data_IF_383328371668
#
_entry.id   IF_383328371668
#
_cell.length_a   1.000
_cell.length_b   1.000
_cell.length_c   1.000
_cell.angle_alpha   90.00
_cell.angle_beta   90.00
_cell.angle_gamma   90.00
#
_symmetry.space_group_name_H-M   'P 1'
#
loop_
_entity.id
_entity.type
_entity.pdbx_description
1 polymer ?
#
# COMPACT_ATOMS: atom_id res chain seq x y z
N UNK A 1 -19.68 21.66 -7.98
CA UNK A 1 -19.19 23.46 -7.04
C UNK A 1 -18.47 24.11 -8.64
N UNK A 2 -18.36 25.12 -8.54
CA UNK A 2 -18.04 25.89 -9.66
C UNK A 2 -15.94 26.18 -9.63
N UNK A 3 -15.81 26.11 -8.88
CA UNK A 3 -14.09 25.69 -8.30
C UNK A 3 -14.09 24.47 -7.84
N UNK A 4 -14.82 23.59 -8.26
CA UNK A 4 -14.14 22.12 -8.03
C UNK A 4 -13.33 21.82 -9.42
N UNK A 5 -12.02 21.05 -8.70
CA UNK A 5 -11.21 20.73 -10.30
C UNK A 5 -9.90 21.87 -10.05
N UNK A 6 -9.92 23.06 -9.95
CA UNK A 6 -8.79 24.22 -9.50
C UNK A 6 -8.00 23.33 -8.34
N UNK A 7 -6.43 24.17 -9.11
CA UNK A 7 -5.63 24.04 -7.90
C UNK A 7 -6.01 25.28 -6.64
N UNK A 8 -5.84 24.38 -5.28
CA UNK A 8 -6.28 25.27 -4.26
C UNK A 8 -4.82 25.89 -3.39
N UNK A 9 -3.65 25.07 -3.78
CA UNK A 9 -2.53 25.22 -3.03
C UNK A 9 -1.25 24.62 -4.06
N UNK A 10 -0.12 25.59 -3.39
CA UNK A 10 1.37 24.51 -4.11
C UNK A 10 1.90 24.15 -2.55
N UNK A 11 2.61 23.22 -2.67
CA UNK A 11 3.26 22.28 -1.81
C UNK A 11 4.39 21.99 -2.41
N UNK A 12 5.74 21.55 -1.51
CA UNK A 12 6.78 20.97 -1.80
C UNK A 12 6.97 19.58 -2.01
N UNK A 13 7.09 18.66 -2.59
CA UNK A 13 7.16 17.19 -2.44
C UNK A 13 8.49 16.92 -1.84
N UNK A 14 8.59 16.25 -0.47
CA UNK A 14 9.54 16.19 0.57
C UNK A 14 10.67 15.02 -0.01
N UNK A 15 10.23 14.38 -0.49
CA UNK A 15 11.58 13.49 -0.90
C UNK A 15 11.35 13.15 -2.61
N UNK A 16 10.76 13.85 -3.26
CA UNK A 16 10.58 13.91 -5.14
C UNK A 16 11.75 14.83 -5.45
N UNK A 17 12.47 14.47 -6.13
CA UNK A 17 13.96 14.83 -7.22
C UNK A 17 13.86 14.38 -8.39
N UNK A 18 13.85 15.74 -8.83
CA UNK A 18 13.96 15.85 -10.58
C UNK A 18 15.65 15.53 -10.66
N UNK A 19 15.26 14.45 -11.67
CA UNK A 19 16.96 14.48 -12.37
C UNK A 19 16.93 14.53 -13.85
N UNK A 20 18.38 15.61 -14.38
CA UNK A 20 18.30 15.59 -15.83
C UNK A 20 19.81 15.46 -15.94
N UNK A 21 20.31 15.00 -17.39
CA UNK A 21 21.60 15.01 -17.86
C UNK A 21 22.09 16.93 -18.51
N UNK A 22 21.35 17.50 -18.19
CA UNK A 22 22.37 19.06 -18.15
C UNK A 22 20.77 19.51 -17.18
N UNK A 23 20.92 21.26 -17.27
CA UNK A 23 20.72 22.34 -16.54
C UNK A 23 19.35 22.50 -16.65
N UNK A 24 18.24 21.89 -15.48
CA UNK A 24 16.94 21.61 -15.16
C UNK A 24 16.34 22.77 -15.60
N UNK A 25 16.73 24.08 -16.16
CA UNK A 25 16.06 25.27 -16.85
C UNK A 25 16.42 25.40 -18.39
N UNK A 26 17.01 24.52 -18.81
CA UNK A 26 16.88 24.17 -20.10
C UNK A 26 15.72 23.45 -20.74
N UNK A 27 15.19 23.07 -19.61
CA UNK A 27 13.50 22.06 -19.73
C UNK A 27 12.21 22.58 -19.39
N UNK A 28 12.59 22.85 -17.92
CA UNK A 28 11.52 23.42 -17.16
C UNK A 28 12.01 24.79 -16.27
N UNK A 29 10.99 25.59 -15.65
CA UNK A 29 10.80 26.46 -14.93
C UNK A 29 10.67 26.63 -13.94
N UNK A 30 12.11 26.99 -13.08
CA UNK A 30 12.19 26.72 -11.61
C UNK A 30 11.62 27.98 -10.78
N UNK A 31 11.69 27.76 -9.72
CA UNK A 31 11.28 28.95 -8.44
C UNK A 31 12.23 28.49 -7.49
N UNK A 32 12.56 29.93 -6.82
CA UNK A 32 13.46 29.34 -5.49
C UNK A 32 12.70 29.17 -4.35
N UNK A 33 13.44 28.00 -3.95
CA UNK A 33 12.89 27.22 -2.42
C UNK A 33 13.57 27.77 -1.35
N UNK A 34 12.86 27.38 0.19
CA UNK A 34 14.10 27.93 0.93
C UNK A 34 15.73 27.46 1.05
N UNK A 35 15.38 26.09 -0.02
CA UNK A 35 17.14 25.62 0.65
C UNK A 35 17.79 25.07 -0.74
N UNK A 36 16.64 25.17 -1.91
CA UNK A 36 17.21 23.79 -2.82
C UNK A 36 16.03 24.68 -4.09
N UNK A 37 16.15 24.74 -5.40
CA UNK A 37 15.53 25.01 -6.49
C UNK A 37 14.48 24.12 -6.64
N UNK A 38 13.35 24.52 -6.68
CA UNK A 38 12.06 23.69 -7.26
C UNK A 38 11.50 24.13 -8.53
N UNK A 39 10.69 23.09 -9.00
CA UNK A 39 10.41 22.88 -10.09
C UNK A 39 9.04 23.80 -10.29
N UNK A 40 8.72 24.23 -11.20
CA UNK A 40 7.00 25.10 -11.03
C UNK A 40 6.10 24.26 -11.52
N UNK A 41 6.54 23.16 -12.14
CA UNK A 41 5.42 21.92 -12.90
C UNK A 41 5.22 20.96 -11.99
N UNK A 42 4.40 20.89 -11.71
CA UNK A 42 4.00 19.52 -10.85
C UNK A 42 4.33 17.93 -11.38
N UNK A 43 3.99 17.13 -10.87
CA UNK A 43 4.72 15.87 -11.39
C UNK A 43 4.57 15.23 -12.51
N UNK A 44 3.20 15.50 -13.24
CA UNK A 44 2.92 15.14 -14.43
C UNK A 44 3.25 16.12 -16.10
N UNK A 45 3.55 17.14 -15.25
CA UNK A 45 4.37 18.27 -16.16
C UNK A 45 5.53 18.22 -16.18
N UNK A 46 6.67 18.04 -15.29
CA UNK A 46 7.97 16.87 -14.96
C UNK A 46 8.72 15.94 -16.10
N UNK A 47 7.22 15.05 -15.79
CA UNK A 47 7.18 13.41 -16.74
C UNK A 47 6.94 14.15 -18.27
N UNK A 48 5.78 14.78 -18.34
CA UNK A 48 5.54 15.15 -20.24
C UNK A 48 6.83 15.78 -20.70
N UNK A 49 7.77 16.54 -19.89
CA UNK A 49 8.61 17.67 -19.79
C UNK A 49 10.11 16.35 -20.74
N UNK A 50 10.20 14.92 -20.48
CA UNK A 50 10.66 13.81 -20.56
C UNK A 50 12.26 13.53 -19.45
N UNK A 51 11.53 14.46 -18.22
CA UNK A 51 12.21 14.63 -17.21
C UNK A 51 11.95 13.47 -16.16
N UNK A 52 13.10 12.93 -15.43
CA UNK A 52 13.16 11.70 -14.42
C UNK A 52 12.56 12.95 -13.03
N UNK A 53 11.87 12.00 -12.36
CA UNK A 53 11.49 12.29 -11.31
C UNK A 53 11.84 11.06 -10.33
N UNK A 54 12.50 10.58 -9.47
CA UNK A 54 13.26 9.56 -8.28
C UNK A 54 11.75 10.34 -6.99
N UNK A 55 11.26 9.23 -6.16
CA UNK A 55 11.28 9.69 -5.00
C UNK A 55 12.23 8.84 -3.71
N UNK A 56 12.56 9.87 -3.07
CA UNK A 56 13.79 9.09 -1.85
C UNK A 56 13.09 9.24 -0.63
N UNK A 57 12.64 8.40 0.01
CA UNK A 57 11.90 8.33 1.17
C UNK A 57 12.47 7.35 1.82
N UNK A 58 12.93 7.86 2.86
CA UNK A 58 13.57 7.35 3.94
C UNK A 58 12.99 6.99 4.89
N UNK A 59 12.80 5.76 5.98
CA UNK A 59 12.16 4.89 6.62
C UNK A 59 12.59 5.09 8.08
N UNK A 60 12.46 6.05 8.49
CA UNK A 60 13.27 5.77 10.69
C UNK A 60 13.17 4.51 10.83
N UNK A 61 12.09 3.76 10.61
CA UNK A 61 11.18 2.70 11.70
C UNK A 61 12.76 1.28 11.35
N UNK A 62 13.28 1.25 9.90
CA UNK A 62 14.25 0.23 9.78
C UNK A 62 15.75 0.62 10.44
N UNK A 63 15.98 1.47 10.27
CA UNK A 63 16.92 2.35 11.02
C UNK A 63 16.70 2.31 12.84
N UNK A 64 15.54 1.72 13.19
CA UNK A 64 15.34 1.52 14.75
C UNK A 64 15.36 0.61 15.12
N UNK A 65 14.91 -0.50 14.23
CA UNK A 65 14.91 -1.99 13.80
C UNK A 65 16.49 -2.63 14.07
N UNK A 66 17.18 -2.14 12.90
CA UNK A 66 18.35 -2.27 13.03
C UNK A 66 19.21 -1.73 14.28
N UNK A 67 19.06 -0.35 14.97
CA UNK A 67 19.90 -0.48 16.61
C UNK A 67 19.12 -1.58 17.74
N UNK A 68 17.82 -1.71 17.28
CA UNK A 68 17.09 -2.87 18.58
C UNK A 68 18.41 -3.98 18.17
N UNK A 69 18.62 -4.38 16.71
CA UNK A 69 19.50 -5.59 16.64
C UNK A 69 20.48 -5.55 17.80
N UNK A 70 21.40 -4.12 17.25
CA UNK A 70 22.74 -4.12 17.85
C UNK A 70 22.80 -4.15 19.20
N UNK A 71 21.78 -3.15 19.76
CA UNK A 71 21.58 -3.35 21.31
C UNK A 71 21.21 -4.80 21.85
N UNK A 72 20.33 -5.70 21.34
CA UNK A 72 20.34 -7.02 21.67
C UNK A 72 21.39 -7.72 22.01
N UNK A 73 22.34 -7.97 20.98
CA UNK A 73 23.52 -8.25 20.54
C UNK A 73 24.24 -7.87 21.55
N UNK A 74 24.63 -6.73 22.06
CA UNK A 74 25.36 -6.28 23.05
C UNK A 74 25.04 -6.47 24.04
N UNK A 75 23.50 -6.26 24.59
CA UNK A 75 23.64 -6.70 26.45
C UNK A 75 23.06 -7.74 26.88
N UNK A 76 22.16 -8.25 25.45
CA UNK A 76 21.76 -10.04 25.92
C UNK A 76 22.60 -11.29 25.47
N UNK A 77 23.05 -10.56 24.43
CA UNK A 77 24.40 -11.26 23.50
C UNK A 77 23.49 -12.59 22.20
N UNK A 78 21.96 -12.00 22.37
CA UNK A 78 21.32 -12.00 21.36
C UNK A 78 21.25 -11.65 19.98
N UNK A 79 21.34 -12.82 18.61
CA UNK A 79 21.32 -12.15 17.55
C UNK A 79 20.09 -12.66 16.81
N UNK A 80 19.34 -11.66 16.34
CA UNK A 80 18.00 -11.90 15.53
C UNK A 80 18.37 -11.57 14.09
N UNK A 81 17.67 -12.44 13.24
CA UNK A 81 17.96 -12.54 11.72
C UNK A 81 16.27 -12.44 11.48
N UNK A 82 16.37 -11.20 11.03
CA UNK A 82 14.82 -10.56 10.87
C UNK A 82 14.11 -11.78 9.77
N UNK A 83 15.17 -12.32 8.98
CA UNK A 83 14.84 -13.23 7.71
C UNK A 83 13.91 -14.81 8.44
N UNK A 84 14.41 -14.89 9.61
CA UNK A 84 14.11 -15.97 10.54
C UNK A 84 13.15 -16.08 11.73
N UNK A 85 12.66 -14.47 11.71
CA UNK A 85 11.73 -14.35 12.65
C UNK A 85 10.39 -15.36 12.41
N UNK A 86 9.58 -16.13 13.51
CA UNK A 86 7.96 -16.77 13.47
C UNK A 86 6.89 -15.54 13.39
N UNK A 87 6.49 -15.68 11.84
CA UNK A 87 5.53 -14.61 12.03
C UNK A 87 3.97 -14.89 12.59
N UNK A 88 3.92 -16.66 12.81
CA UNK A 88 3.14 -17.01 13.18
C UNK A 88 3.44 -17.27 14.72
N UNK A 89 3.87 -16.49 15.46
CA UNK A 89 4.38 -16.37 17.01
C UNK A 89 2.86 -15.31 17.59
N UNK A 90 2.65 -16.42 18.64
CA UNK A 90 1.28 -16.22 19.34
C UNK A 90 1.25 -15.42 20.01
N UNK A 91 1.88 -15.32 20.43
CA UNK A 91 2.30 -14.34 21.63
C UNK A 91 2.51 -13.05 20.98
N UNK A 92 2.73 -13.10 19.79
CA UNK A 92 2.86 -11.61 18.70
C UNK A 92 1.37 -10.85 18.62
N UNK A 93 0.75 -12.69 17.92
CA UNK A 93 -0.51 -11.93 16.89
C UNK A 93 -1.38 -11.67 18.20
N UNK A 94 -1.42 -12.14 19.87
CA UNK A 94 -2.51 -12.12 20.53
C UNK A 94 -2.16 -9.90 21.03
N UNK A 95 -0.51 -9.87 20.89
CA UNK A 95 -0.14 -8.35 21.09
C UNK A 95 -1.39 -7.68 19.99
N UNK A 96 -1.45 -8.18 19.12
CA UNK A 96 -1.90 -7.34 17.99
C UNK A 96 -3.59 -7.39 18.04
N UNK A 97 -3.88 -8.45 18.38
CA UNK A 97 -5.47 -8.57 18.48
C UNK A 97 -5.74 -7.67 19.94
N UNK A 98 -5.05 -7.74 21.18
CA UNK A 98 -4.94 -6.99 21.96
C UNK A 98 -5.83 -5.32 21.64
N UNK A 99 -4.86 -4.82 20.80
CA UNK A 99 -4.70 -3.58 19.79
C UNK A 99 -3.82 -2.53 20.96
N UNK A 100 -2.95 -3.20 21.77
CA UNK A 100 -1.42 -2.60 22.55
C UNK A 100 -0.44 -2.71 21.53
N UNK A 101 -0.35 -1.83 20.23
CA UNK A 101 0.66 -1.92 19.63
C UNK A 101 0.69 -0.25 19.58
N UNK A 102 1.35 0.40 20.40
CA UNK A 102 1.88 1.55 20.97
C UNK A 102 3.45 1.44 20.74
N UNK A 103 3.87 2.50 19.33
CA UNK A 103 5.15 2.23 18.85
C UNK A 103 5.15 0.73 17.86
N UNK A 104 3.96 0.51 17.26
CA UNK A 104 4.34 -0.44 16.20
C UNK A 104 4.20 0.30 15.19
N UNK A 105 4.80 0.13 14.06
CA UNK A 105 4.76 1.47 12.96
C UNK A 105 3.61 0.95 12.07
N UNK A 106 2.04 1.76 11.83
CA UNK A 106 0.99 1.53 11.16
C UNK A 106 0.01 1.52 12.10
N UNK A 107 0.52 0.88 12.80
CA UNK A 107 -0.74 0.11 13.95
C UNK A 107 -0.97 1.09 15.26
N UNK A 108 -0.37 1.77 15.40
CA UNK A 108 -0.42 3.29 16.96
C UNK A 108 -1.60 3.85 16.30
N UNK A 109 -2.25 3.81 15.25
CA UNK A 109 -2.85 4.70 14.80
C UNK A 109 -4.47 4.45 15.69
N UNK A 110 -4.80 5.29 16.12
CA UNK A 110 -6.36 5.09 16.96
C UNK A 110 -7.21 4.04 15.66
N UNK A 111 -7.54 4.32 14.25
CA UNK A 111 -7.87 3.70 13.11
C UNK A 111 -7.93 2.13 12.97
N UNK A 112 -5.92 1.89 13.20
CA UNK A 112 -5.36 0.49 12.93
C UNK A 112 -6.24 0.01 14.46
N UNK A 113 -5.66 0.30 15.22
CA UNK A 113 -5.97 -0.31 17.08
C UNK A 113 -7.77 -0.56 16.91
N UNK A 114 -8.48 0.04 16.47
CA UNK A 114 -9.92 -0.31 16.65
C UNK A 114 -9.90 -1.40 15.41
N UNK A 115 -9.42 -1.44 14.29
CA UNK A 115 -9.56 -2.36 13.26
C UNK A 115 -9.21 -3.81 13.90
N UNK A 116 -8.01 -3.69 14.34
CA UNK A 116 -7.41 -5.02 15.16
C UNK A 116 -7.95 -5.32 15.76
N UNK A 117 -8.81 -4.75 16.92
CA UNK A 117 -9.38 -5.54 17.90
C UNK A 117 -10.66 -5.53 17.32
N UNK A 118 -11.34 -5.48 16.44
CA UNK A 118 -12.36 -6.44 15.28
C UNK A 118 -12.14 -7.18 14.86
N UNK A 119 -10.84 -7.20 13.95
CA UNK A 119 -9.92 -8.25 13.24
C UNK A 119 -9.66 -9.26 13.83
N UNK A 120 -9.16 -9.07 15.23
CA UNK A 120 -8.84 -10.18 16.16
C UNK A 120 -7.77 -11.00 15.03
N UNK A 121 -6.77 -10.95 14.35
CA UNK A 121 -5.31 -11.46 13.87
C UNK A 121 -5.22 -13.31 14.67
N UNK A 122 -5.08 -13.62 14.47
CA UNK A 122 -4.77 -15.11 14.65
C UNK A 122 -3.78 -16.00 13.81
N UNK A 123 -3.22 -15.16 12.66
CA UNK A 123 -2.13 -15.18 11.45
C UNK A 123 -1.49 -14.06 10.98
N UNK A 124 -0.40 -13.84 10.63
CA UNK A 124 0.59 -13.00 9.96
C UNK A 124 -0.59 -12.19 9.04
N UNK A 125 -1.26 -13.14 8.02
CA UNK A 125 -1.97 -13.26 7.16
C UNK A 125 -3.32 -11.58 7.32
N UNK A 126 -3.89 -12.27 8.78
CA UNK A 126 -4.98 -11.26 8.99
C UNK A 126 -4.24 -9.83 9.71
N UNK A 127 -2.84 -9.84 10.15
CA UNK A 127 -1.80 -8.36 10.08
C UNK A 127 -1.85 -7.86 8.53
N UNK A 128 -1.17 -8.88 7.67
CA UNK A 128 -1.45 -8.24 6.54
C UNK A 128 -2.72 -7.56 5.72
N UNK A 129 -3.71 -8.21 5.91
CA UNK A 129 -5.08 -7.75 6.23
C UNK A 129 -5.74 -6.71 6.52
N UNK A 130 -5.50 -6.82 7.83
CA UNK A 130 -5.51 -5.35 8.70
C UNK A 130 -5.21 -4.36 8.23
N UNK A 131 -3.82 -4.25 7.77
CA UNK A 131 -3.11 -3.15 6.95
C UNK A 131 -3.74 -2.34 5.50
N UNK A 132 -4.05 -3.89 5.16
CA UNK A 132 -4.61 -3.55 3.62
C UNK A 132 -6.22 -2.69 3.81
N UNK A 133 -7.18 -3.32 4.58
CA UNK A 133 -8.38 -2.44 4.75
C UNK A 133 -8.32 -1.48 5.52
N UNK A 134 -7.27 -0.61 6.32
CA UNK A 134 -6.96 0.53 7.07
C UNK A 134 -6.96 1.66 5.74
N UNK A 135 -6.63 1.24 4.53
CA UNK A 135 -6.83 2.08 3.25
C UNK A 135 -7.70 2.72 2.78
N UNK A 136 -7.84 3.80 2.46
CA UNK A 136 -9.33 4.33 1.78
C UNK A 136 -9.80 3.56 0.42
N UNK A 137 -11.15 3.25 0.45
CA UNK A 137 -11.47 2.68 -0.62
C UNK A 137 -11.83 0.88 -0.16
N UNK A 138 -10.38 0.33 0.14
CA UNK A 138 -10.65 -1.12 0.85
C UNK A 138 -11.41 -1.22 2.70
N UNK A 139 -11.82 0.18 3.21
CA UNK A 139 -12.36 0.58 4.24
C UNK A 139 -14.08 -0.08 4.15
N UNK A 140 -14.71 0.24 2.94
CA UNK A 140 -15.93 -0.12 2.97
C UNK A 140 -16.17 -1.45 3.21
N UNK A 141 -15.30 -2.63 3.06
CA UNK A 141 -15.54 -3.87 2.89
C UNK A 141 -15.16 -4.99 4.52
N UNK A 142 -14.59 -3.92 5.21
CA UNK A 142 -14.06 -4.00 6.97
C UNK A 142 -15.20 -4.91 7.22
N UNK A 143 -16.47 -4.59 7.07
CA UNK A 143 -17.78 -4.85 8.10
C UNK A 143 -17.84 -6.12 7.37
N UNK A 144 -17.83 -6.64 6.04
CA UNK A 144 -17.78 -7.83 5.65
C UNK A 144 -16.54 -8.90 5.98
N UNK A 145 -15.40 -8.33 6.03
CA UNK A 145 -14.39 -8.98 6.37
C UNK A 145 -14.34 -10.05 7.62
N UNK A 146 -14.45 -8.29 8.69
CA UNK A 146 -14.62 -9.08 10.14
C UNK A 146 -16.16 -10.23 10.27
N UNK A 147 -17.13 -10.13 9.47
CA UNK A 147 -18.05 -10.58 9.57
C UNK A 147 -18.07 -12.10 9.39
N UNK A 148 -17.83 -11.99 8.04
CA UNK A 148 -17.28 -13.54 7.42
C UNK A 148 -15.46 -14.14 8.06
N UNK A 149 -15.19 -13.40 8.34
CA UNK A 149 -13.58 -14.10 9.81
C UNK A 149 -13.99 -14.59 10.61
N UNK A 150 -15.34 -14.19 11.12
CA UNK A 150 -16.09 -14.42 12.37
C UNK A 150 -17.24 -15.58 12.47
N UNK A 151 -17.22 -15.91 11.24
CA UNK A 151 -18.16 -17.02 11.00
C UNK A 151 -19.72 -16.11 11.08
N UNK A 152 -20.02 -14.73 10.75
CA UNK A 152 -21.14 -13.80 10.93
C UNK A 152 -21.96 -13.99 9.74
N UNK A 153 -20.99 -13.99 8.45
CA UNK A 153 -21.47 -13.83 7.54
C UNK A 153 -20.76 -14.59 6.29
N UNK A 154 -21.76 -15.90 5.70
CA UNK A 154 -21.34 -17.02 4.60
C UNK A 154 -19.91 -15.78 3.52
N UNK A 155 -19.07 -16.45 3.65
CA UNK A 155 -17.83 -16.26 2.31
C UNK A 155 -18.49 -16.73 1.00
N UNK A 156 -18.70 -16.07 -0.07
CA UNK A 156 -19.81 -15.84 -1.66
C UNK A 156 -18.08 -15.31 -2.18
N UNK A 157 -17.60 -16.47 -3.08
CA UNK A 157 -17.16 -15.76 -4.64
C UNK A 157 -17.99 -15.83 -5.32
N UNK A 158 -17.74 -14.93 -6.66
CA UNK A 158 -18.16 -14.72 -7.61
C UNK A 158 -18.67 -16.24 -8.84
N UNK A 159 -17.54 -16.92 -8.83
CA UNK A 159 -17.15 -18.09 -9.54
C UNK A 159 -16.17 -19.04 -8.64
N UNK A 160 -16.79 -20.47 -8.33
CA UNK A 160 -15.77 -21.40 -7.99
C UNK A 160 -14.11 -21.26 -7.95
N UNK A 161 -13.85 -20.73 -9.38
CA UNK A 161 -12.85 -20.57 -9.79
C UNK A 161 -11.48 -19.63 -9.49
N UNK A 162 -12.51 -18.79 -8.28
CA UNK A 162 -11.76 -17.84 -7.57
C UNK A 162 -11.41 -18.08 -5.71
N UNK A 163 -12.22 -19.12 -5.56
CA UNK A 163 -12.13 -19.49 -4.18
C UNK A 163 -10.48 -19.67 -3.54
N UNK A 164 -9.64 -20.34 -4.16
CA UNK A 164 -8.52 -20.42 -4.20
C UNK A 164 -7.50 -18.74 -3.94
N UNK A 165 -7.98 -17.74 -5.16
CA UNK A 165 -7.66 -16.76 -4.75
C UNK A 165 -7.87 -15.94 -3.71
N UNK A 166 -9.15 -16.08 -3.68
CA UNK A 166 -9.51 -15.39 -2.02
C UNK A 166 -9.95 -15.45 -1.70
N UNK A 167 -9.59 -16.68 -1.29
CA UNK A 167 -10.19 -17.45 0.76
C UNK A 167 -9.43 -16.99 1.22
N UNK A 168 -7.67 -16.25 1.53
CA UNK A 168 -7.06 -15.85 2.45
C UNK A 168 -7.80 -14.34 2.85
N UNK A 169 -8.49 -14.12 1.83
CA UNK A 169 -9.14 -12.17 1.77
C UNK A 169 -10.81 -12.81 2.64
N UNK A 170 -11.44 -13.73 2.54
CA UNK A 170 -12.89 -13.97 3.49
C UNK A 170 -13.61 -13.94 1.81
N UNK A 171 -12.92 -14.01 0.82
CA UNK A 171 -14.07 -13.91 -0.56
C UNK A 171 -13.68 -12.25 -1.27
N UNK A 172 -12.85 -11.34 -0.89
CA UNK A 172 -12.84 -10.35 -0.89
C UNK A 172 -11.91 -10.00 -1.72
N UNK A 173 -12.14 -9.12 -2.98
CA UNK A 173 -10.73 -8.20 -3.16
C UNK A 173 -10.08 -7.35 -2.58
N UNK A 174 -8.91 -7.34 -2.11
CA UNK A 174 -8.33 -6.71 -0.76
C UNK A 174 -6.93 -6.51 -1.65
N UNK A 175 -6.14 -7.31 -2.47
CA UNK A 175 -4.89 -7.38 -3.13
C UNK A 175 -4.75 -6.82 -4.06
N UNK A 176 -3.42 -6.34 -4.73
CA UNK A 176 -3.43 -5.72 -6.59
C UNK A 176 -3.21 -7.33 -7.18
N UNK A 177 -2.50 -7.98 -6.30
CA UNK A 177 -2.23 -9.43 -7.16
C UNK A 177 -3.08 -10.35 -7.25
N UNK A 178 -4.26 -10.29 -6.33
CA UNK A 178 -5.60 -10.73 -6.22
C UNK A 178 -6.02 -10.38 -7.39
N UNK A 179 -6.09 -9.44 -7.97
CA UNK A 179 -7.12 -8.58 -9.59
C UNK A 179 -5.98 -8.85 -10.45
N UNK A 180 -4.64 -8.97 -10.12
CA UNK A 180 -3.67 -10.05 -11.15
C UNK A 180 -4.48 -11.34 -11.94
N UNK A 181 -4.22 -11.93 -10.25
CA UNK A 181 -4.60 -13.54 -10.51
C UNK A 181 -6.16 -13.63 -10.82
N UNK A 182 -6.98 -12.80 -10.83
CA UNK A 182 -8.37 -13.20 -10.69
C UNK A 182 -8.74 -12.89 -12.61
N UNK A 183 -7.72 -11.81 -13.28
CA UNK A 183 -8.27 -11.43 -14.20
C UNK A 183 -7.37 -12.37 -15.26
N UNK A 184 -6.25 -13.27 -14.98
CA UNK A 184 -5.52 -14.28 -15.50
C UNK A 184 -6.49 -15.54 -15.15
N UNK A 185 -7.13 -15.86 -13.96
CA UNK A 185 -7.71 -16.89 -14.01
C UNK A 185 -8.58 -17.02 -14.89
N UNK A 186 -9.66 -15.99 -14.36
CA UNK A 186 -10.90 -15.78 -14.97
C UNK A 186 -11.19 -15.26 -16.56
N UNK A 187 -10.36 -14.64 -16.87
CA UNK A 187 -10.50 -13.93 -18.07
C UNK A 187 -9.11 -13.80 -19.28
N UNK A 188 -8.57 -15.20 -19.05
CA UNK A 188 -6.78 -15.52 -19.63
C UNK A 188 -6.15 -14.59 -19.85
N UNK A 189 -5.91 -13.60 -18.87
CA UNK A 189 -5.24 -12.43 -19.57
C UNK A 189 -3.44 -13.09 -19.09
N UNK A 190 -2.70 -12.63 -19.72
CA UNK A 190 -1.41 -12.55 -19.54
C UNK A 190 -0.70 -11.52 -18.44
N UNK A 191 0.17 -12.11 -17.62
CA UNK A 191 1.03 -11.30 -16.47
C UNK A 191 0.82 -9.68 -17.01
N UNK A 192 1.42 -9.52 -18.18
CA UNK A 192 1.37 -8.02 -18.22
C UNK A 192 0.31 -7.34 -18.67
N UNK A 193 -0.51 -8.26 -19.28
CA UNK A 193 -2.36 -7.89 -19.59
C UNK A 193 -3.06 -7.42 -18.12
N UNK A 194 -3.03 -8.47 -17.56
CA UNK A 194 -2.93 -8.02 -15.77
C UNK A 194 -3.00 -6.70 -15.37
N UNK A 195 -1.52 -6.84 -15.01
CA UNK A 195 -0.54 -5.64 -14.54
C UNK A 195 -1.20 -4.36 -15.00
N UNK A 196 -1.69 -3.94 -16.65
CA UNK A 196 -1.84 -3.39 -17.52
C UNK A 196 -3.53 -2.99 -16.83
N UNK A 197 -4.21 -3.67 -16.04
CA UNK A 197 -5.28 -3.50 -15.71
C UNK A 197 -5.36 -3.16 -14.18
N UNK A 198 -5.01 -3.64 -13.53
CA UNK A 198 -4.22 -3.25 -12.25
C UNK A 198 -3.73 -1.54 -12.50
N UNK A 199 -2.87 -1.43 -13.17
CA UNK A 199 -2.73 0.10 -13.38
C UNK A 199 -3.90 0.90 -14.00
N UNK A 200 -4.66 0.08 -14.60
CA UNK A 200 -5.59 1.38 -15.62
C UNK A 200 -6.77 1.55 -14.28
N UNK A 201 -7.38 0.33 -13.38
CA UNK A 201 -7.94 0.30 -12.16
C UNK A 201 -7.36 1.54 -11.15
N UNK A 202 -6.16 1.25 -10.66
CA UNK A 202 -5.35 2.14 -10.10
C UNK A 202 -5.43 3.72 -10.08
N UNK A 203 -5.13 4.04 -11.54
CA UNK A 203 -5.01 5.10 -11.30
C UNK A 203 -6.70 5.39 -11.96
N UNK A 204 -7.74 5.03 -11.84
CA UNK A 204 -9.13 5.18 -12.51
C UNK A 204 -9.34 5.94 -14.05
N UNK A 205 -8.07 5.24 -14.63
CA UNK A 205 -8.15 5.32 -16.14
C UNK A 205 -9.18 4.83 -16.65
N UNK A 206 -10.09 5.72 -17.24
CA UNK A 206 -11.98 5.31 -17.65
C UNK A 206 -11.22 4.79 -19.08
N UNK A 207 -10.40 5.85 -19.82
CA UNK A 207 -10.12 5.25 -21.04
C UNK A 207 -9.28 3.59 -21.20
N UNK A 208 -8.59 3.51 -20.71
CA UNK A 208 -7.50 2.43 -20.59
C UNK A 208 -8.68 0.89 -20.18
N UNK A 209 -9.52 1.27 -19.31
CA UNK A 209 -10.43 0.48 -18.98
C UNK A 209 -11.86 0.25 -19.45
N UNK A 210 -11.83 0.88 -20.51
CA UNK A 210 -12.80 0.77 -21.64
C UNK A 210 -12.33 -0.40 -22.58
N UNK A 211 -10.85 0.12 -22.92
CA UNK A 211 -10.15 -0.64 -24.65
C UNK A 211 -10.26 -2.15 -23.61
N UNK A 212 -9.74 -2.23 -22.42
CA UNK A 212 -9.82 -3.90 -21.67
C UNK A 212 -10.95 -4.70 -21.29
N UNK A 213 -12.04 -3.85 -21.22
CA UNK A 213 -13.41 -4.66 -21.72
C UNK A 213 -13.67 -4.95 -23.10
N UNK A 214 -13.14 -4.58 -24.07
CA UNK A 214 -13.62 -4.62 -25.28
C UNK A 214 -11.97 -5.80 -26.17
N UNK A 215 -11.36 -6.25 -25.42
CA UNK A 215 -10.40 -7.36 -26.00
C UNK A 215 -10.45 -8.53 -24.24
#
# INVERSE_FOLDING_TARGET
CKIEGYPRQTSVHAAGVVISDQDLTNYIPLKHGDEIPLTQYDAHGVEASGLLKMDFLGLRNLTFVQKMQELLAETEGVKIVINEIDLEDKETLALFASGNTKGIFQFEQPGAIRLLKRVQPVCFEDVVATTSLNRPGASDYINNFVARKHGQEEVTVLDPVLEDILAPTYGIMLYQEQVMQVAQRFAGFSLGKADILRRAMGKKDASAMHEMRAS
#
